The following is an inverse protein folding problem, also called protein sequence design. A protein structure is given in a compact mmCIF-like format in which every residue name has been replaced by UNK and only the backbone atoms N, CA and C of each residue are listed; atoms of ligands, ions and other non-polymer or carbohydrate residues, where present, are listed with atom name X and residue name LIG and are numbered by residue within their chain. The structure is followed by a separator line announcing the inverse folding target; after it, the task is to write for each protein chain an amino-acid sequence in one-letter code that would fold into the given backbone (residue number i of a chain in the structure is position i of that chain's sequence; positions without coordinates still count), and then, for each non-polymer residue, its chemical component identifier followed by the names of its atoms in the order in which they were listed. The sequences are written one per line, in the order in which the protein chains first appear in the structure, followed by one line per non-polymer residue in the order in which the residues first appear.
data_IF_005114451741
#
_entry.id   IF_005114451741
#
_cell.length_a   1.000
_cell.length_b   1.000
_cell.length_c   1.000
_cell.angle_alpha   90.00
_cell.angle_beta   90.00
_cell.angle_gamma   90.00
#
_symmetry.space_group_name_H-M   'P 1'
#
loop_
_entity.id
_entity.type
_entity.pdbx_description
1 polymer ?
#
# COMPACT_ATOMS: atom_id res chain seq x y z
N UNK A 1 -16.51 -0.67 -29.95
CA UNK A 1 -15.61 -1.81 -28.75
C UNK A 1 -15.24 -0.46 -28.02
N UNK A 2 -16.26 -0.22 -27.01
CA UNK A 2 -16.05 0.97 -26.01
C UNK A 2 -14.98 0.22 -24.80
N UNK A 3 -13.61 0.40 -25.60
CA UNK A 3 -12.26 -0.08 -24.24
C UNK A 3 -12.78 0.87 -23.08
N UNK A 4 -13.43 0.69 -21.99
CA UNK A 4 -13.89 1.54 -20.70
C UNK A 4 -13.17 0.24 -19.62
N UNK A 5 -11.91 0.31 -19.58
CA UNK A 5 -11.16 -0.69 -18.22
C UNK A 5 -10.71 0.87 -18.12
N UNK A 6 -10.58 1.84 -17.14
CA UNK A 6 -9.86 3.14 -16.99
C UNK A 6 -9.87 3.03 -15.85
N UNK A 7 -9.58 1.51 -15.24
CA UNK A 7 -10.05 1.15 -13.54
C UNK A 7 -8.64 0.44 -13.03
N UNK A 8 -7.47 0.79 -13.60
CA UNK A 8 -6.37 -0.13 -12.75
C UNK A 8 -5.73 0.36 -11.56
N UNK A 9 -6.73 1.65 -11.02
CA UNK A 9 -5.37 1.21 -9.83
C UNK A 9 -5.95 0.47 -8.47
N UNK A 10 -4.31 0.09 -8.38
CA UNK A 10 -4.60 -0.86 -7.05
C UNK A 10 -3.76 -0.54 -6.08
N UNK A 11 -3.72 -1.68 -4.82
CA UNK A 11 -3.21 -0.56 -3.44
C UNK A 11 -1.86 -2.30 -3.13
N UNK A 12 -1.08 -2.27 -2.89
CA UNK A 12 -0.38 -3.18 -2.21
C UNK A 12 0.98 -2.80 -1.73
N UNK A 13 1.92 -3.17 -1.76
CA UNK A 13 2.86 -3.01 -1.02
C UNK A 13 4.67 -3.14 -2.00
N UNK A 14 5.21 -1.68 -1.86
CA UNK A 14 6.36 -1.65 -3.00
C UNK A 14 7.78 -2.49 -1.63
N UNK A 15 8.12 -3.71 -2.64
CA UNK A 15 9.03 -4.45 -0.98
C UNK A 15 10.46 -4.10 -1.96
N UNK A 16 10.67 -3.72 -2.68
CA UNK A 16 11.88 -2.95 -3.05
C UNK A 16 11.85 -1.82 -4.23
N UNK A 17 12.82 -0.89 -3.73
CA UNK A 17 12.94 0.04 -5.06
C UNK A 17 14.17 0.73 -4.98
N UNK A 18 14.82 0.34 -6.01
CA UNK A 18 16.53 0.70 -6.47
C UNK A 18 16.46 1.43 -7.85
N UNK A 19 16.71 2.87 -8.08
CA UNK A 19 16.80 3.81 -8.63
C UNK A 19 17.60 4.43 -9.13
N UNK A 20 18.25 4.82 -9.98
CA UNK A 20 20.01 5.63 -9.87
C UNK A 20 19.28 6.77 -11.44
N UNK A 21 19.87 7.75 -11.24
CA UNK A 21 19.52 9.48 -11.71
C UNK A 21 19.63 10.47 -11.17
N UNK A 22 19.82 10.74 -10.00
CA UNK A 22 20.20 12.26 -9.03
C UNK A 22 21.25 12.70 -9.88
N UNK A 23 21.79 12.53 -10.31
CA UNK A 23 23.08 13.17 -11.20
C UNK A 23 23.70 12.00 -12.37
N UNK A 24 23.05 11.25 -12.96
CA UNK A 24 23.72 10.39 -14.34
C UNK A 24 22.68 10.72 -15.17
N UNK A 25 23.13 11.07 -16.83
CA UNK A 25 22.93 11.24 -17.86
C UNK A 25 21.51 10.34 -17.90
N UNK A 26 21.38 9.07 -17.52
CA UNK A 26 20.48 8.06 -17.37
C UNK A 26 19.45 7.60 -16.52
N UNK A 27 18.46 8.04 -16.45
CA UNK A 27 17.42 8.04 -15.36
C UNK A 27 16.79 6.25 -15.27
N UNK A 28 16.96 5.47 -14.54
CA UNK A 28 16.64 3.88 -14.09
C UNK A 28 15.85 3.56 -13.12
N UNK A 29 14.94 2.35 -13.33
CA UNK A 29 14.40 2.03 -11.77
C UNK A 29 14.57 0.35 -11.85
N UNK A 30 14.47 -0.17 -10.74
CA UNK A 30 14.24 -1.54 -10.63
C UNK A 30 13.09 -1.53 -9.60
N UNK A 31 12.17 -2.11 -9.37
CA UNK A 31 10.89 -1.99 -8.56
C UNK A 31 10.53 -3.66 -8.67
N UNK A 32 10.56 -4.34 -6.75
CA UNK A 32 9.58 -5.16 -6.74
C UNK A 32 8.59 -4.91 -5.71
N UNK A 33 7.24 -5.26 -5.79
CA UNK A 33 6.28 -5.30 -5.43
C UNK A 33 5.16 -6.78 -5.28
N UNK A 34 4.00 -6.14 -4.36
CA UNK A 34 3.35 -7.30 -3.78
C UNK A 34 1.98 -6.35 -3.88
N UNK A 35 1.25 -6.81 -4.84
CA UNK A 35 -0.11 -6.74 -4.99
C UNK A 35 -0.99 -7.46 -4.20
N UNK A 36 -1.80 -7.66 -3.36
CA UNK A 36 -2.68 -8.62 -3.27
C UNK A 36 -2.41 -10.16 -3.21
N UNK A 37 -0.83 -10.45 -2.82
CA UNK A 37 -0.36 -11.79 -2.77
C UNK A 37 0.51 -12.00 -4.21
N UNK A 38 -0.17 -10.96 -4.97
CA UNK A 38 0.38 -11.23 -6.57
C UNK A 38 1.98 -10.75 -6.50
N UNK A 39 2.96 -11.06 -7.02
CA UNK A 39 4.67 -10.86 -6.74
C UNK A 39 4.80 -9.88 -8.38
N UNK A 40 4.92 -8.58 -8.61
CA UNK A 40 6.06 -8.43 -9.92
C UNK A 40 7.30 -7.79 -9.13
N UNK A 41 7.79 -7.92 -10.55
CA UNK A 41 8.98 -7.20 -10.69
C UNK A 41 8.81 -6.19 -12.19
N UNK A 42 9.28 -4.54 -12.09
CA UNK A 42 9.30 -3.89 -13.28
C UNK A 42 10.57 -3.16 -13.29
N UNK A 43 10.83 -3.46 -14.32
CA UNK A 43 12.16 -2.33 -14.52
C UNK A 43 12.36 -1.25 -15.60
N UNK A 44 12.72 -0.24 -15.02
CA UNK A 44 12.29 0.98 -16.25
C UNK A 44 13.81 1.53 -16.78
N UNK A 45 13.78 1.70 -18.24
CA UNK A 45 14.45 2.24 -18.81
C UNK A 45 13.63 3.91 -18.80
N UNK A 46 14.70 4.85 -18.27
CA UNK A 46 14.64 6.59 -18.79
C UNK A 46 13.25 6.69 -17.48
N UNK A 47 12.86 6.10 -16.90
CA UNK A 47 12.25 6.59 -15.74
C UNK A 47 12.33 5.99 -14.23
N UNK A 48 12.03 7.13 -13.27
CA UNK A 48 12.43 6.79 -12.19
C UNK A 48 10.88 7.68 -11.45
N UNK A 49 10.04 6.59 -10.53
CA UNK A 49 8.62 6.44 -10.12
C UNK A 49 9.01 7.56 -8.78
N UNK A 50 10.16 7.76 -7.92
CA UNK A 50 10.77 8.25 -7.00
C UNK A 50 10.07 7.47 -5.82
N UNK A 51 10.07 6.53 -5.71
CA UNK A 51 9.23 5.88 -4.80
C UNK A 51 10.18 5.25 -3.71
N UNK A 52 9.83 4.28 -2.38
CA UNK A 52 10.11 3.93 -1.51
C UNK A 52 9.31 2.43 -1.33
N UNK A 53 10.58 1.28 -0.92
CA UNK A 53 9.46 0.46 -0.07
C UNK A 53 8.66 0.98 1.10
N UNK A 54 7.32 0.34 0.44
CA UNK A 54 6.39 0.60 1.56
C UNK A 54 5.01 0.19 1.06
N UNK A 55 4.11 0.51 1.42
CA UNK A 55 2.25 0.88 1.25
C UNK A 55 2.42 1.85 -0.27
N UNK A 56 1.90 1.30 -1.05
CA UNK A 56 1.52 2.38 -2.17
C UNK A 56 0.48 1.81 -3.45
N UNK A 57 0.25 2.76 -4.23
CA UNK A 57 -0.92 2.71 -4.88
C UNK A 57 -0.26 2.48 -6.29
N UNK A 58 -0.94 1.64 -7.21
CA UNK A 58 -0.09 1.69 -9.04
C UNK A 58 -1.52 1.14 -9.44
N UNK A 59 -0.69 2.36 -10.93
CA UNK A 59 -1.23 2.90 -11.85
C UNK A 59 -1.52 1.89 -13.21
N UNK A 60 -1.73 0.94 -13.31
CA UNK A 60 -1.42 -0.64 -14.18
C UNK A 60 -1.92 -1.51 -13.39
N UNK A 61 -1.92 -2.30 -14.23
CA UNK A 61 -1.76 -4.12 -13.04
C UNK A 61 -0.74 -4.70 -13.91
N UNK A 62 -0.19 -5.69 -12.88
CA UNK A 62 0.89 -6.57 -12.68
C UNK A 62 2.32 -6.48 -13.64
N UNK A 63 3.12 -6.39 -14.63
CA UNK A 63 4.13 -5.69 -15.08
C UNK A 63 3.89 -4.45 -16.26
N UNK A 64 2.51 -3.91 -15.99
CA UNK A 64 2.16 -2.76 -16.75
C UNK A 64 1.54 -2.03 -15.54
N UNK A 65 2.87 -1.57 -14.68
CA UNK A 65 2.68 -0.17 -14.09
C UNK A 65 3.09 0.98 -14.37
N UNK A 66 2.22 1.87 -15.19
CA UNK A 66 2.88 3.07 -15.72
C UNK A 66 3.04 4.26 -14.78
N UNK A 67 2.54 4.24 -13.45
CA UNK A 67 3.00 5.17 -12.17
C UNK A 67 2.93 4.24 -11.20
N UNK A 68 3.76 4.64 -9.73
CA UNK A 68 4.00 4.13 -8.34
C UNK A 68 3.96 5.60 -7.53
N UNK A 69 3.25 5.30 -6.27
CA UNK A 69 3.22 6.18 -5.45
C UNK A 69 2.98 5.66 -4.15
N UNK A 70 3.50 6.17 -3.09
CA UNK A 70 3.41 6.08 -1.88
C UNK A 70 2.34 6.62 -1.24
N UNK A 71 2.10 5.61 -0.47
CA UNK A 71 0.53 5.81 0.12
C UNK A 71 1.31 6.14 1.76
N UNK A 72 -0.05 7.10 2.47
CA UNK A 72 0.85 7.60 4.11
C UNK A 72 0.39 6.58 4.87
N UNK A 73 1.07 6.14 5.51
CA UNK A 73 0.67 5.77 7.12
C UNK A 73 0.19 6.36 8.05
N UNK A 74 -0.42 6.14 8.89
CA UNK A 74 -1.20 7.33 9.41
C UNK A 74 0.30 6.96 10.71
N UNK A 75 0.41 7.84 11.73
CA UNK A 75 1.48 8.97 12.23
C UNK A 75 0.32 7.87 14.11
N UNK A 76 -1.05 8.35 14.05
CA UNK A 76 -1.65 7.79 15.34
C UNK A 76 -1.70 6.49 15.38
N UNK A 77 -2.16 6.28 16.94
CA UNK A 77 -2.81 5.14 17.52
C UNK A 77 -4.45 5.11 17.11
N UNK A 78 -4.68 3.94 16.62
CA UNK A 78 -5.88 4.02 16.56
C UNK A 78 -6.50 3.54 18.29
N UNK A 79 -7.48 4.32 18.22
CA UNK A 79 -8.75 4.29 19.66
C UNK A 79 -9.12 3.02 19.03
N UNK A 80 -10.17 3.33 17.75
CA UNK A 80 -10.97 2.02 17.50
C UNK A 80 -10.98 1.84 16.22
N UNK A 81 -11.16 -0.03 15.73
CA UNK A 81 -11.13 -0.44 14.83
C UNK A 81 -12.52 -1.66 14.68
N UNK A 82 -13.29 -1.62 13.92
CA UNK A 82 -14.54 -2.32 13.71
C UNK A 82 -14.53 -3.31 12.44
N UNK A 83 -13.35 -3.28 11.88
CA UNK A 83 -13.30 -3.77 10.38
C UNK A 83 -13.66 -3.05 9.14
N UNK A 84 -14.66 -2.21 9.65
CA UNK A 84 -15.25 -1.28 8.36
C UNK A 84 -14.52 0.38 8.91
N UNK A 85 -14.40 0.79 9.71
CA UNK A 85 -13.75 1.74 10.14
C UNK A 85 -12.80 1.99 11.16
N UNK A 86 -11.80 2.89 10.85
CA UNK A 86 -10.71 2.74 12.17
C UNK A 86 -11.11 4.53 12.31
N UNK A 87 -11.09 4.80 13.68
CA UNK A 87 -11.14 6.16 14.38
C UNK A 87 -9.62 6.27 15.20
N UNK A 88 -8.94 7.27 15.25
CA UNK A 88 -7.64 7.42 15.53
C UNK A 88 -7.83 8.39 17.20
N UNK A 89 -6.89 8.45 17.92
CA UNK A 89 -6.64 9.13 18.89
C UNK A 89 -7.19 10.70 18.78
N UNK A 90 -6.53 11.08 17.84
CA UNK A 90 -7.07 12.59 17.52
C UNK A 90 -8.42 13.11 17.23
N UNK A 91 -9.51 11.71 16.91
CA UNK A 91 -10.37 12.10 16.60
C UNK A 91 -10.87 11.38 14.97
N UNK A 92 -9.82 11.61 14.29
CA UNK A 92 -9.95 11.10 12.57
C UNK A 92 -10.49 10.00 12.32
N UNK A 93 -11.28 9.98 11.51
CA UNK A 93 -11.67 8.64 10.92
C UNK A 93 -11.92 8.07 9.85
N UNK A 94 -11.55 7.19 9.29
CA UNK A 94 -11.47 7.00 7.71
C UNK A 94 -12.30 5.62 7.81
N UNK A 95 -12.55 5.32 6.36
CA UNK A 95 -13.71 4.50 6.10
C UNK A 95 -12.56 2.97 5.82
N UNK A 96 -12.61 1.70 6.21
CA UNK A 96 -12.00 0.62 4.98
C UNK A 96 -12.59 0.58 3.98
N UNK A 97 -11.49 0.61 2.95
CA UNK A 97 -12.12 0.11 1.68
C UNK A 97 -12.61 -0.84 1.50
N UNK A 98 -13.55 -1.51 0.62
CA UNK A 98 -13.88 -2.83 0.68
C UNK A 98 -13.01 -4.00 -0.51
N UNK A 99 -12.04 -3.26 -0.77
CA UNK A 99 -10.92 -3.86 -1.67
C UNK A 99 -9.54 -3.72 -0.60
N UNK A 100 -9.68 -3.28 0.36
CA UNK A 100 -7.86 -2.88 1.24
C UNK A 100 -7.29 -3.83 0.74
N UNK A 101 -6.07 -4.09 0.87
CA UNK A 101 -4.63 -5.19 1.34
C UNK A 101 -4.44 -5.22 2.50
N UNK A 102 -4.08 -6.39 3.17
CA UNK A 102 -4.20 -6.98 4.24
C UNK A 102 -2.44 -7.64 4.15
N UNK A 103 -1.65 -6.88 4.89
CA UNK A 103 -0.51 -7.71 5.25
C UNK A 103 0.15 -8.26 6.50
N UNK A 104 0.85 -9.12 6.78
CA UNK A 104 2.51 -9.23 8.10
C UNK A 104 2.91 -8.54 7.20
N UNK A 105 4.03 -8.15 8.52
CA UNK A 105 5.70 -7.72 8.29
C UNK A 105 5.91 -8.52 9.55
N UNK A 106 6.87 -8.97 8.65
CA UNK A 106 7.80 -9.64 9.56
C UNK A 106 9.08 -9.36 9.52
N UNK A 107 9.68 -8.60 11.00
CA UNK A 107 9.97 -7.79 11.53
C UNK A 107 11.43 -8.68 11.54
N UNK A 108 11.81 -9.61 11.56
CA UNK A 108 13.12 -10.34 11.59
C UNK A 108 13.69 -10.77 9.69
N UNK A 109 12.51 -11.11 9.15
CA UNK A 109 13.17 -11.05 7.38
C UNK A 109 13.00 -10.27 6.57
N UNK A 110 12.10 -9.05 7.25
CA UNK A 110 11.87 -7.34 6.20
C UNK A 110 10.74 -7.76 5.34
N UNK A 111 10.56 -8.81 5.23
CA UNK A 111 9.10 -9.32 4.34
C UNK A 111 7.78 -8.71 4.38
N UNK A 112 6.91 -8.77 3.49
CA UNK A 112 5.57 -8.69 3.55
C UNK A 112 5.48 -9.85 3.16
N UNK A 113 3.88 -10.62 3.80
CA UNK A 113 2.69 -11.78 3.20
C UNK A 113 1.70 -11.11 3.18
N UNK A 114 1.31 -11.03 2.27
CA UNK A 114 -0.27 -11.34 2.01
C UNK A 114 -1.36 -12.09 2.71
N UNK A 115 -2.48 -11.43 3.50
CA UNK A 115 -3.45 -12.17 4.54
C UNK A 115 -4.78 -12.32 4.06
N UNK A 116 -4.83 -10.78 3.23
CA UNK A 116 -6.16 -10.77 2.27
C UNK A 116 -7.36 -11.07 2.51
N UNK A 117 -7.78 -11.11 4.11
CA UNK A 117 -8.69 -10.88 4.96
C UNK A 117 -8.83 -9.90 6.01
N UNK A 118 -9.99 -8.89 5.99
CA UNK A 118 -10.22 -7.68 6.40
C UNK A 118 -10.01 -8.25 8.17
N UNK A 119 -10.88 -9.62 8.07
CA UNK A 119 -10.91 -10.74 9.52
C UNK A 119 -9.68 -10.95 10.42
N UNK A 120 -8.77 -11.19 9.45
CA UNK A 120 -7.14 -10.87 9.86
C UNK A 120 -6.95 -9.78 10.37
N UNK A 121 -6.98 -9.07 9.84
CA UNK A 121 -6.54 -7.62 10.44
C UNK A 121 -7.50 -7.42 11.77
N UNK A 122 -8.91 -7.57 11.68
CA UNK A 122 -9.13 -7.41 13.20
C UNK A 122 -8.99 -8.28 14.24
N UNK A 123 -8.58 -9.42 14.02
CA UNK A 123 -8.29 -10.68 14.75
C UNK A 123 -6.91 -10.23 14.78
N UNK A 124 -6.13 -9.49 14.33
CA UNK A 124 -4.84 -8.94 14.74
C UNK A 124 -4.77 -8.10 15.70
N UNK A 125 -6.12 -7.33 15.65
CA UNK A 125 -6.27 -6.06 16.37
C UNK A 125 -6.89 -6.34 17.51
N UNK A 126 -7.80 -7.36 17.80
CA UNK A 126 -8.49 -7.71 18.71
C UNK A 126 -7.16 -8.32 19.83
N UNK A 127 -6.19 -8.83 18.96
CA UNK A 127 -4.69 -9.88 19.84
C UNK A 127 -4.00 -9.10 20.09
N UNK A 128 -4.45 -7.79 20.53
CA UNK A 128 -3.10 -6.53 20.52
C UNK A 128 -1.84 -5.97 19.73
N UNK A 129 -2.34 -6.56 18.60
CA UNK A 129 -0.84 -6.93 17.65
C UNK A 129 -0.65 -5.01 17.04
N UNK A 130 0.13 -4.66 16.80
CA UNK A 130 0.75 -3.26 15.73
C UNK A 130 0.07 -3.23 14.81
N UNK A 131 -0.97 -2.60 14.02
CA UNK A 131 -1.24 -2.40 12.87
C UNK A 131 -1.01 -0.66 12.34
N UNK A 132 -0.39 -0.90 11.28
CA UNK A 132 -0.46 0.75 10.33
C UNK A 132 -1.54 0.45 9.64
N UNK A 133 -1.80 1.54 9.44
CA UNK A 133 -3.31 1.75 8.82
C UNK A 133 -2.72 2.90 7.61
N UNK A 134 -2.80 2.51 6.24
CA UNK A 134 -2.34 3.12 4.90
C UNK A 134 -3.39 3.59 4.13
N UNK A 135 -3.91 5.30 3.79
CA UNK A 135 -4.51 5.67 3.56
C UNK A 135 -4.11 6.84 1.65
N UNK A 136 -4.56 6.67 1.47
CA UNK A 136 -4.83 7.27 -0.21
C UNK A 136 -4.57 8.88 -0.30
N UNK A 137 -5.43 9.45 0.78
CA UNK A 137 -5.62 10.68 0.50
C UNK A 137 -6.10 11.05 2.19
N UNK A 138 -6.28 12.60 2.31
CA UNK A 138 -6.74 12.85 3.55
C UNK A 138 -8.46 12.46 4.05
N UNK A 139 -8.55 12.55 5.60
CA UNK A 139 -10.11 11.66 5.78
C UNK A 139 -11.25 12.99 5.14
N UNK A 140 -11.09 13.91 5.62
CA UNK A 140 -11.86 15.29 5.04
C UNK A 140 -12.03 15.30 3.22
N UNK A 141 -11.10 14.69 2.58
CA UNK A 141 -11.30 14.50 0.96
C UNK A 141 -11.59 13.71 0.26
N UNK A 142 -12.40 12.34 1.53
CA UNK A 142 -12.68 11.16 1.08
C UNK A 142 -11.85 9.72 1.29
N UNK A 143 -10.62 10.04 1.57
CA UNK A 143 -9.14 9.19 1.92
C UNK A 143 -10.50 8.45 2.59
N UNK A 144 -9.46 6.83 2.46
CA UNK A 144 -10.08 5.51 3.01
C UNK A 144 -8.59 4.91 3.28
N UNK A 145 -8.71 3.87 4.28
CA UNK A 145 -7.60 2.70 4.32
C UNK A 145 -7.99 2.00 3.43
N UNK A 146 -6.46 1.53 2.66
CA UNK A 146 -6.55 0.77 1.50
C UNK A 146 -5.52 -0.27 1.59
N UNK A 147 -4.71 -0.10 2.47
CA UNK A 147 -3.26 -0.95 2.97
C UNK A 147 -3.73 -1.09 4.78
N UNK A 148 -3.74 -2.72 5.09
CA UNK A 148 -3.43 -2.34 6.86
C UNK A 148 -2.32 -3.52 6.64
N UNK A 149 -0.86 -3.22 7.64
CA UNK A 149 -0.20 -3.66 7.88
C UNK A 149 0.08 -4.27 9.32
N UNK A 150 0.03 -5.43 9.58
CA UNK A 150 0.15 -6.10 11.29
C UNK A 150 1.54 -6.19 11.37
N UNK A 151 2.39 -6.32 12.30
CA UNK A 151 3.45 -6.90 13.22
C UNK A 151 2.90 -7.98 14.64
#
# INVERSE_FOLDING_TARGET
MNNVTGDSLKYGVITSAKSSGKNSSATSGNYTYDIKGSKYSLSSSNTNFNVSAGPAMFYGAGTSVEKMKNITRANLKAQSFDGSTVKFTDGTTFKVAADVAVYEYKTSTETYSYKGSITDALAAYKAGKTLAYCYDKDADRGGQIRVIIYQ
#
